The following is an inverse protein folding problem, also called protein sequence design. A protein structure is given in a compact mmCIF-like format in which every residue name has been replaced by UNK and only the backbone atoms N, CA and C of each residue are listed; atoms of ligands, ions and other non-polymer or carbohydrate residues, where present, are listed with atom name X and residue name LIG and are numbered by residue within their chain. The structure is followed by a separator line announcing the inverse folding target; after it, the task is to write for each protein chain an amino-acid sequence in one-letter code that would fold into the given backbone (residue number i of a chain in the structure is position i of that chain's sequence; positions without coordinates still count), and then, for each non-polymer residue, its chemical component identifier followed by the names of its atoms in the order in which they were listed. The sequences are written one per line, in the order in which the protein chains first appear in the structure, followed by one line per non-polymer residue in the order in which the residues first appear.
data_IF_859661587537
#
_entry.id   IF_859661587537
#
_cell.length_a   1.000
_cell.length_b   1.000
_cell.length_c   1.000
_cell.angle_alpha   90.00
_cell.angle_beta   90.00
_cell.angle_gamma   90.00
#
_symmetry.space_group_name_H-M   'P 1'
#
loop_
_entity.id
_entity.type
_entity.pdbx_description
1 polymer ?
#
# COMPACT_ATOMS: atom_id res chain seq x y z
N UNK A 1 -5.71 -52.65 27.38
CA UNK A 1 -6.75 -52.17 25.94
C UNK A 1 -6.65 -50.86 26.49
N UNK A 2 -6.16 -50.22 27.64
CA UNK A 2 -6.14 -48.46 27.76
C UNK A 2 -4.81 -47.61 26.95
N UNK A 3 -3.49 -48.40 26.61
CA UNK A 3 -2.63 -48.21 25.90
C UNK A 3 -2.65 -47.70 24.59
N UNK A 4 -3.60 -48.82 24.00
CA UNK A 4 -3.88 -48.98 22.19
C UNK A 4 -4.67 -47.89 22.16
N UNK A 5 -6.12 -47.47 22.95
CA UNK A 5 -6.70 -45.78 22.54
C UNK A 5 -5.81 -44.81 22.52
N UNK A 6 -4.96 -44.67 23.67
CA UNK A 6 -3.64 -43.84 23.34
C UNK A 6 -3.39 -43.31 22.17
N UNK A 7 -2.39 -45.05 21.93
CA UNK A 7 -1.94 -44.49 20.79
C UNK A 7 -2.60 -44.32 19.42
N UNK A 8 -3.77 -44.94 19.35
CA UNK A 8 -4.77 -44.73 18.37
C UNK A 8 -5.25 -42.83 18.07
N UNK A 9 -5.35 -42.61 19.48
CA UNK A 9 -5.89 -40.94 19.44
C UNK A 9 -4.71 -40.06 18.90
N UNK A 10 -3.35 -40.36 19.29
CA UNK A 10 -2.22 -39.77 19.04
C UNK A 10 -2.21 -39.70 17.73
N UNK A 11 -2.02 -40.65 17.05
CA UNK A 11 -2.28 -41.02 15.35
C UNK A 11 -2.91 -40.70 15.10
N UNK A 12 -4.16 -40.21 15.08
CA UNK A 12 -5.34 -39.42 14.60
C UNK A 12 -5.05 -38.25 14.74
N UNK A 13 -4.91 -37.67 15.96
CA UNK A 13 -4.50 -36.33 16.22
C UNK A 13 -3.01 -35.88 15.03
N UNK A 14 -1.99 -36.77 15.00
CA UNK A 14 -1.17 -36.63 14.32
C UNK A 14 -1.43 -36.14 12.48
N UNK A 15 -1.64 -37.24 12.24
CA UNK A 15 -3.12 -37.10 11.15
C UNK A 15 -3.80 -35.95 10.65
N UNK A 16 -4.35 -35.31 11.54
CA UNK A 16 -5.43 -34.32 11.21
C UNK A 16 -4.46 -32.52 11.23
N UNK A 17 -2.91 -33.08 12.27
CA UNK A 17 -2.16 -32.00 12.30
C UNK A 17 -1.48 -31.87 10.58
N UNK A 18 -1.29 -32.58 10.67
CA UNK A 18 -0.25 -33.06 9.05
C UNK A 18 -1.51 -33.23 8.04
N UNK A 19 -3.15 -32.95 8.08
CA UNK A 19 -3.66 -32.95 7.08
C UNK A 19 -4.28 -31.21 7.32
N UNK A 20 -4.12 -30.57 8.19
CA UNK A 20 -4.85 -29.05 8.33
C UNK A 20 -3.36 -28.27 8.08
N UNK A 21 -2.07 -28.91 8.22
CA UNK A 21 -1.16 -28.02 8.35
C UNK A 21 -0.76 -28.23 5.88
N UNK A 22 -0.92 -29.77 5.38
CA UNK A 22 -1.22 -29.50 3.93
C UNK A 22 -2.23 -28.26 3.45
N UNK A 23 -3.33 -28.60 4.15
CA UNK A 23 -4.87 -27.45 3.44
C UNK A 23 -4.47 -26.17 3.73
N UNK A 24 -3.33 -25.75 4.57
CA UNK A 24 -2.99 -24.37 4.71
C UNK A 24 -2.49 -23.71 3.23
N UNK A 25 -1.86 -24.65 2.87
CA UNK A 25 -1.12 -24.18 0.92
C UNK A 25 -2.05 -23.75 -0.18
N UNK A 26 -3.57 -24.65 0.33
CA UNK A 26 -4.40 -24.81 -0.50
C UNK A 26 -5.76 -23.55 -0.37
N UNK A 27 -5.43 -23.02 0.95
CA UNK A 27 -6.32 -21.94 0.94
C UNK A 27 -5.91 -20.97 0.29
N UNK A 28 -6.93 -19.82 -0.63
CA UNK A 28 -6.70 -18.96 -1.85
C UNK A 28 -5.83 -18.09 -0.84
N UNK A 29 -4.88 -17.86 -0.80
CA UNK A 29 -3.69 -16.65 -0.65
C UNK A 29 -4.98 -15.27 -0.79
N UNK A 30 -5.58 -14.60 -0.01
CA UNK A 30 -6.32 -13.28 -0.64
C UNK A 30 -4.92 -12.59 -0.70
N UNK A 31 -5.21 -12.06 -2.15
CA UNK A 31 -4.05 -11.62 -2.55
C UNK A 31 -4.17 -9.78 -2.38
N UNK A 32 -3.70 -9.33 -1.27
CA UNK A 32 -3.93 -7.49 -1.44
C UNK A 32 -3.61 -7.03 -2.39
N UNK A 33 -3.75 -7.54 -3.58
CA UNK A 33 -3.41 -6.78 -4.80
C UNK A 33 -4.27 -5.55 -5.22
N UNK A 34 -3.97 -4.13 -5.12
CA UNK A 34 -4.36 -3.27 -5.01
C UNK A 34 -4.33 -2.86 -6.29
N UNK A 35 -3.71 -3.29 -7.34
CA UNK A 35 -3.42 -2.43 -8.40
C UNK A 35 -3.47 -3.48 -9.50
N UNK A 36 -4.65 -3.70 -10.20
CA UNK A 36 -4.66 -4.80 -11.67
C UNK A 36 -5.07 -4.02 -12.56
N UNK A 37 -4.50 -4.75 -14.02
CA UNK A 37 -4.25 -3.66 -14.57
C UNK A 37 -5.40 -2.90 -15.56
N UNK A 38 -6.34 -2.99 -15.17
CA UNK A 38 -7.11 -1.93 -15.23
C UNK A 38 -7.12 -0.68 -14.16
N UNK A 39 -6.57 -1.08 -13.59
CA UNK A 39 -6.57 0.05 -12.29
C UNK A 39 -5.71 1.57 -12.73
N UNK A 40 -6.46 2.77 -12.95
CA UNK A 40 -6.23 4.04 -13.55
C UNK A 40 -6.32 4.79 -12.28
N UNK A 41 -6.57 4.66 -11.36
CA UNK A 41 -6.62 5.76 -10.37
C UNK A 41 -7.83 6.75 -10.57
N UNK A 42 -9.34 6.41 -11.88
CA UNK A 42 -10.25 7.12 -11.68
C UNK A 42 -10.81 7.31 -10.79
N UNK A 43 -11.30 8.82 -9.98
CA UNK A 43 -11.82 9.25 -8.90
C UNK A 43 -11.14 9.23 -7.59
N UNK A 44 -9.69 8.99 -7.54
CA UNK A 44 -8.72 9.09 -6.45
C UNK A 44 -8.86 10.67 -6.33
N UNK A 45 -8.56 10.66 -4.87
CA UNK A 45 -7.66 12.30 -5.10
C UNK A 45 -6.58 12.09 -3.91
N UNK A 46 -5.44 12.43 -4.06
CA UNK A 46 -4.49 12.47 -2.93
C UNK A 46 -4.55 13.90 -1.72
N UNK A 47 -4.93 14.16 -1.01
CA UNK A 47 -5.01 15.39 -0.31
C UNK A 47 -4.12 14.87 0.89
N UNK A 48 -3.30 16.18 0.89
CA UNK A 48 -1.63 16.18 1.76
C UNK A 48 -2.27 17.26 2.65
N UNK A 49 -2.18 17.38 4.20
CA UNK A 49 -2.70 18.70 4.72
C UNK A 49 -1.85 18.55 6.38
N UNK A 50 -1.37 19.82 6.10
CA UNK A 50 -0.47 19.81 7.57
C UNK A 50 -1.53 20.80 8.93
N UNK A 51 -1.88 19.96 9.48
CA UNK A 51 -2.66 20.81 10.62
C UNK A 51 -2.32 21.96 11.36
N UNK A 52 -0.94 21.92 11.42
CA UNK A 52 -0.25 23.50 12.66
C UNK A 52 -0.82 24.57 11.49
N UNK A 53 -0.25 24.61 10.38
CA UNK A 53 -0.64 25.76 9.18
C UNK A 53 -1.77 25.96 8.38
N UNK A 54 -2.57 24.96 8.53
CA UNK A 54 -3.83 24.72 7.95
C UNK A 54 -3.52 24.70 6.18
N UNK A 55 -2.73 24.29 5.91
CA UNK A 55 -2.11 24.18 3.88
C UNK A 55 -2.54 22.91 4.08
N UNK A 56 -3.16 22.79 2.76
CA UNK A 56 -3.56 21.62 2.09
C UNK A 56 -3.31 21.74 0.85
N UNK A 57 -3.09 20.70 0.08
CA UNK A 57 -2.57 20.41 -1.31
C UNK A 57 -3.21 19.17 -1.52
N UNK A 58 -4.16 19.25 -2.92
CA UNK A 58 -4.94 18.23 -3.54
C UNK A 58 -4.23 17.61 -4.83
N UNK A 59 -4.46 16.50 -5.37
CA UNK A 59 -3.56 16.04 -6.54
C UNK A 59 -4.54 14.87 -6.98
N UNK A 60 -4.12 14.91 -8.18
CA UNK A 60 -4.93 13.70 -9.25
C UNK A 60 -3.84 12.52 -9.37
N UNK A 61 -4.14 11.64 -8.55
CA UNK A 61 -3.23 10.41 -9.18
C UNK A 61 -3.60 9.99 -10.38
N UNK A 62 -2.59 9.56 -11.21
CA UNK A 62 -2.85 8.30 -12.29
C UNK A 62 -2.10 7.39 -12.51
N UNK A 63 -2.53 6.01 -12.69
CA UNK A 63 -1.68 4.79 -12.42
C UNK A 63 -1.24 4.13 -13.78
N UNK A 64 -0.45 4.02 -14.10
CA UNK A 64 -0.21 2.98 -15.50
C UNK A 64 0.21 1.93 -14.63
N UNK A 65 -0.51 0.76 -14.13
CA UNK A 65 0.10 -0.71 -13.98
C UNK A 65 0.88 -1.57 -15.18
N UNK A 66 1.56 -2.13 -14.49
CA UNK A 66 2.39 -3.09 -15.15
C UNK A 66 2.59 -4.56 -14.81
N UNK A 67 2.92 -5.60 -15.21
CA UNK A 67 2.82 -6.80 -14.73
C UNK A 67 4.08 -6.78 -13.13
N UNK A 68 5.38 -5.95 -13.93
CA UNK A 68 6.15 -6.15 -12.14
C UNK A 68 6.40 -4.89 -11.84
N UNK A 69 5.18 -3.03 -12.16
CA UNK A 69 5.84 -2.30 -11.91
C UNK A 69 4.38 -1.21 -11.93
N UNK A 70 4.17 -0.44 -11.21
CA UNK A 70 3.17 0.47 -10.97
C UNK A 70 3.93 1.48 -11.00
N UNK A 71 3.43 2.66 -12.34
CA UNK A 71 3.75 4.13 -12.73
C UNK A 71 2.36 5.12 -11.81
N UNK A 72 3.22 5.92 -10.81
CA UNK A 72 1.93 6.68 -10.66
C UNK A 72 2.48 7.90 -11.25
N UNK A 73 1.67 8.51 -11.61
CA UNK A 73 2.04 10.02 -12.00
C UNK A 73 1.20 10.90 -11.33
N UNK A 74 1.74 12.04 -10.53
CA UNK A 74 0.86 13.41 -9.50
C UNK A 74 0.91 14.67 -10.38
N UNK A 75 -0.19 14.84 -10.63
CA UNK A 75 -0.73 16.56 -11.52
C UNK A 75 -1.79 17.15 -9.94
N UNK A 76 -0.97 18.28 -10.10
CA UNK A 76 -2.15 19.10 -9.05
C UNK A 76 -3.17 19.28 -9.29
N UNK A 77 -4.35 19.37 -8.63
CA UNK A 77 -6.03 19.47 -9.06
C UNK A 77 -5.84 20.86 -9.18
N UNK A 78 -5.33 21.89 -8.40
CA UNK A 78 -5.81 23.10 -8.62
C UNK A 78 -5.30 24.01 -9.87
N UNK A 79 -3.54 23.65 -10.37
CA UNK A 79 -2.94 24.00 -11.12
C UNK A 79 -3.28 23.18 -12.29
N UNK A 80 -3.54 22.03 -12.52
CA UNK A 80 -3.58 21.09 -13.59
C UNK A 80 -2.21 21.00 -13.68
N UNK A 81 -0.61 20.95 -13.21
CA UNK A 81 0.39 20.95 -13.62
C UNK A 81 1.22 19.26 -13.09
N UNK A 82 1.65 19.68 -14.05
CA UNK A 82 2.31 18.17 -13.71
C UNK A 82 3.22 18.20 -12.23
N UNK A 83 3.23 17.46 -11.29
CA UNK A 83 4.21 17.41 -9.99
C UNK A 83 5.19 16.29 -9.78
N UNK A 84 4.78 15.08 -10.33
CA UNK A 84 5.79 14.10 -10.59
C UNK A 84 5.11 12.67 -10.71
N UNK A 85 6.85 12.13 -11.05
CA UNK A 85 6.08 10.59 -11.95
C UNK A 85 6.87 9.68 -10.85
N UNK A 86 6.54 8.79 -10.13
CA UNK A 86 6.92 7.82 -9.37
C UNK A 86 6.86 6.41 -9.45
N UNK A 87 7.86 5.49 -9.90
CA UNK A 87 7.79 3.70 -10.19
C UNK A 87 7.48 3.23 -8.72
N UNK A 88 6.44 2.54 -8.84
CA UNK A 88 6.19 1.87 -7.52
C UNK A 88 6.73 0.44 -7.80
N UNK A 89 7.63 -0.63 -7.44
CA UNK A 89 7.58 -1.84 -7.48
C UNK A 89 7.27 -2.86 -6.00
N UNK A 90 6.23 -3.73 -6.70
CA UNK A 90 6.42 -4.51 -5.26
C UNK A 90 7.40 -5.45 -4.32
N UNK A 91 7.18 -5.15 -3.69
CA UNK A 91 8.42 -5.66 -2.48
C UNK A 91 8.15 -6.84 -2.09
N UNK A 92 7.13 -7.00 -0.69
CA UNK A 92 6.29 -7.87 -0.08
C UNK A 92 5.31 -7.48 -0.10
N UNK A 93 4.32 -8.65 0.34
CA UNK A 93 2.83 -8.74 0.73
C UNK A 93 2.95 -9.18 2.31
N UNK A 94 1.53 -8.14 2.62
CA UNK A 94 2.05 -7.93 4.54
C UNK A 94 0.28 -8.54 4.67
N UNK A 95 -0.33 -8.65 6.23
CA UNK A 95 -1.07 -8.78 6.59
C UNK A 95 -2.47 -7.73 6.20
N UNK A 96 -1.19 -6.29 6.06
CA UNK A 96 -2.22 -4.93 5.77
C UNK A 96 -2.01 -4.41 4.56
N UNK A 97 -2.14 -5.26 3.49
CA UNK A 97 -1.01 -5.14 2.26
C UNK A 97 -0.18 -4.85 1.68
N UNK A 98 0.08 -4.45 0.29
CA UNK A 98 1.73 -4.57 -0.13
C UNK A 98 2.05 -3.63 -0.63
N UNK A 99 3.72 -4.18 0.04
CA UNK A 99 4.53 -2.82 -0.04
C UNK A 99 5.23 -2.84 -1.16
N UNK A 100 5.88 -1.64 -1.55
CA UNK A 100 6.22 -0.90 -2.71
C UNK A 100 7.29 -0.32 -2.43
N UNK A 101 8.51 -0.65 -2.91
CA UNK A 101 9.54 0.08 -3.38
C UNK A 101 9.23 1.59 -3.63
N UNK A 102 9.56 2.48 -3.60
CA UNK A 102 8.82 4.60 -3.86
C UNK A 102 10.08 4.87 -4.87
N UNK A 103 10.56 4.74 -5.97
CA UNK A 103 11.59 5.40 -6.85
C UNK A 103 10.67 7.02 -7.50
N UNK A 104 11.10 7.71 -7.09
CA UNK A 104 10.60 9.39 -8.08
C UNK A 104 11.59 9.23 -9.01
N UNK A 105 10.91 9.66 -10.26
CA UNK A 105 11.51 9.56 -11.56
C UNK A 105 11.66 10.67 -12.14
N UNK A 106 10.98 11.91 -11.81
CA UNK A 106 10.93 12.91 -11.87
C UNK A 106 9.91 13.83 -11.00
N UNK A 107 10.26 14.30 -10.45
CA UNK A 107 9.99 15.83 -9.00
C UNK A 107 10.13 17.14 -10.34
N UNK A 108 8.74 17.58 -10.33
CA UNK A 108 8.27 19.05 -11.08
C UNK A 108 7.75 19.97 -9.64
N UNK A 109 8.38 19.28 -8.34
CA UNK A 109 7.37 20.17 -7.37
C UNK A 109 8.33 21.67 -7.21
N UNK A 110 7.45 22.27 -8.10
CA UNK A 110 6.93 24.26 -7.99
C UNK A 110 8.09 24.31 -7.09
N UNK A 111 8.94 25.24 -6.49
CA UNK A 111 9.43 25.61 -4.87
C UNK A 111 8.62 25.77 -4.10
N UNK A 112 7.32 25.96 -4.28
CA UNK A 112 6.47 26.42 -3.64
C UNK A 112 5.50 25.46 -2.46
N UNK A 113 5.69 23.98 -3.13
CA UNK A 113 5.12 23.12 -2.24
C UNK A 113 5.87 21.98 -1.46
N UNK A 114 5.73 22.41 -0.81
CA UNK A 114 6.79 21.63 0.64
C UNK A 114 6.02 20.47 1.56
N UNK A 115 4.88 20.40 1.53
CA UNK A 115 3.85 19.40 1.81
C UNK A 115 4.41 17.82 1.01
N UNK A 116 4.50 17.77 -0.48
CA UNK A 116 4.66 16.70 -1.27
C UNK A 116 5.87 16.66 -1.14
N UNK A 117 7.37 17.57 -1.30
CA UNK A 117 8.37 17.34 -1.16
C UNK A 117 8.69 16.61 -0.29
N UNK A 118 8.35 16.33 0.86
CA UNK A 118 8.41 16.52 2.61
C UNK A 118 7.94 14.71 1.91
N UNK A 119 6.79 14.55 2.22
CA UNK A 119 6.33 12.79 2.03
C UNK A 119 6.85 12.02 0.77
N UNK A 120 7.38 12.95 -0.54
CA UNK A 120 8.22 11.95 -1.25
C UNK A 120 9.82 11.65 -0.76
N UNK A 121 10.36 12.27 -0.70
CA UNK A 121 11.25 11.94 0.50
C UNK A 121 11.30 11.29 1.60
N UNK A 122 10.40 11.27 1.91
CA UNK A 122 10.00 10.24 3.57
C UNK A 122 9.70 8.87 2.30
N UNK A 123 9.32 9.22 1.60
CA UNK A 123 8.50 7.96 0.94
C UNK A 123 9.44 7.14 0.04
N UNK A 124 10.49 7.94 -0.97
CA UNK A 124 11.37 7.77 -1.46
C UNK A 124 12.90 6.67 -0.54
N UNK A 125 13.25 7.10 0.72
CA UNK A 125 14.10 6.42 1.59
C UNK A 125 13.42 5.31 1.94
N UNK A 126 11.66 4.99 2.80
CA UNK A 126 11.13 3.97 3.65
C UNK A 126 10.55 3.09 2.71
N UNK A 127 10.01 3.57 1.65
CA UNK A 127 9.35 2.44 0.82
C UNK A 127 7.40 3.19 1.02
N UNK A 128 6.72 2.65 0.68
CA UNK A 128 4.95 2.95 0.58
C UNK A 128 4.80 1.73 0.99
N UNK A 129 3.84 1.67 2.13
CA UNK A 129 2.35 0.20 1.70
C UNK A 129 1.15 0.91 1.25
N UNK A 130 0.66 0.42 1.05
CA UNK A 130 -0.93 0.65 -0.19
C UNK A 130 -1.26 -0.37 1.02
N UNK A 131 -2.57 0.20 1.39
CA UNK A 131 -3.83 -0.68 2.08
C UNK A 131 -5.07 -0.08 1.02
N UNK A 132 -6.04 -1.20 0.52
CA UNK A 132 -7.17 -0.88 0.17
C UNK A 132 -8.37 -0.72 1.22
N UNK A 133 -9.12 0.44 1.53
CA UNK A 133 -10.02 0.07 2.77
C UNK A 133 -11.04 0.56 2.01
N UNK A 134 -12.22 0.13 2.08
CA UNK A 134 -13.86 0.31 1.64
C UNK A 134 -14.48 0.99 2.88
N UNK A 135 -14.77 2.41 2.91
CA UNK A 135 -15.86 2.95 3.53
C UNK A 135 -17.08 3.46 2.26
N UNK A 136 -18.13 3.22 3.39
CA UNK A 136 -19.22 4.09 2.90
C UNK A 136 -19.97 3.40 1.35
N UNK A 137 -19.41 2.14 0.92
CA UNK A 137 -18.98 1.31 -0.53
C UNK A 137 -17.99 2.36 -1.60
N UNK A 138 -17.48 3.39 -1.15
CA UNK A 138 -15.81 3.57 -1.91
C UNK A 138 -14.77 2.90 -1.29
N UNK A 139 -14.19 2.36 -2.98
CA UNK A 139 -12.84 1.35 -2.23
C UNK A 139 -11.39 3.34 -2.15
N UNK A 140 -11.24 3.05 -0.69
CA UNK A 140 -9.93 3.90 -0.54
C UNK A 140 -8.39 3.51 -0.44
N UNK A 141 -7.90 4.07 -1.48
CA UNK A 141 -6.01 3.85 -1.26
C UNK A 141 -6.01 4.50 -0.15
N UNK A 142 -5.57 3.78 1.49
CA UNK A 142 -4.58 4.12 2.10
C UNK A 142 -3.49 4.20 2.14
N UNK A 143 -2.29 5.12 2.14
CA UNK A 143 -1.22 5.16 2.42
C UNK A 143 -0.97 5.50 3.91
N UNK A 144 0.50 4.96 4.51
CA UNK A 144 0.40 5.69 6.59
C UNK A 144 1.29 6.53 6.08
N UNK A 145 0.84 8.02 5.61
CA UNK A 145 1.28 8.88 5.88
C UNK A 145 0.49 10.06 7.28
N UNK A 146 0.31 9.54 8.71
CA UNK A 146 0.28 10.42 9.43
C UNK A 146 1.71 10.76 9.66
N UNK A 147 2.14 11.92 9.03
CA UNK A 147 3.15 12.30 9.51
C UNK A 147 3.35 13.11 10.54
N UNK A 148 3.99 13.07 12.13
CA UNK A 148 4.30 14.20 13.00
C UNK A 148 5.69 14.47 12.62
N UNK A 149 6.66 15.73 12.23
CA UNK A 149 7.54 16.34 12.08
C UNK A 149 7.31 16.99 13.22
N UNK A 150 8.32 16.62 14.31
CA UNK A 150 9.07 17.27 15.39
C UNK A 150 9.93 18.27 15.05
N UNK A 151 9.22 19.95 14.93
CA UNK A 151 10.63 20.87 14.08
C UNK A 151 10.96 21.27 15.79
N UNK A 152 11.76 20.48 16.24
CA UNK A 152 13.18 21.04 17.64
C UNK A 152 14.48 21.18 16.72
N UNK A 153 14.91 22.20 15.91
CA UNK A 153 16.28 22.68 15.77
C UNK A 153 17.20 21.72 15.05
#
# INVERSE_FOLDING_TARGET
MKWRLATLSLALLTVLLLVTAALRGWLPSFSHQIFDEDFDGSGLELGLYDAASGQRELYLPFFAVKSDSVMMTLTSKVESQFVAKIMLTPQAETRIGMIYSYQPMVLHAVNDRPLVKSIFNFNAHNGVTFNSIEFEGNRMLVMPSGLIINEQH
#
